data_IF_562868229829
#
_entry.id   IF_562868229829
#
_cell.length_a   1.000
_cell.length_b   1.000
_cell.length_c   1.000
_cell.angle_alpha   90.00
_cell.angle_beta   90.00
_cell.angle_gamma   90.00
#
_symmetry.space_group_name_H-M   'P 1'
#
loop_
_entity.id
_entity.type
_entity.pdbx_description
1 polymer ?
#
# COMPACT_ATOMS: atom_id res chain seq x y z
N UNK A 1 -15.08 -2.42 13.40
CA UNK A 1 -14.20 -1.67 14.59
C UNK A 1 -13.30 -1.33 14.64
N UNK A 2 -12.92 0.05 14.75
CA UNK A 2 -11.43 0.55 14.86
C UNK A 2 -10.45 -0.35 15.53
N UNK A 3 -9.16 -0.01 14.80
CA UNK A 3 -8.26 -1.06 15.33
C UNK A 3 -7.17 0.87 15.79
N UNK A 4 -7.28 1.32 14.98
CA UNK A 4 -6.41 3.10 15.30
C UNK A 4 -7.41 3.97 14.80
N UNK A 5 -7.29 4.64 15.62
CA UNK A 5 -7.82 6.42 15.33
C UNK A 5 -7.48 7.68 15.52
N UNK A 6 -7.28 8.15 14.60
CA UNK A 6 -6.65 9.44 14.76
C UNK A 6 -7.20 11.09 14.16
N UNK A 7 -7.66 11.77 15.35
CA UNK A 7 -7.57 13.18 15.05
C UNK A 7 -7.41 14.26 15.30
N UNK A 8 -7.17 15.00 14.49
CA UNK A 8 -6.58 16.26 13.80
C UNK A 8 -5.31 16.24 14.22
N UNK A 9 -4.40 15.52 14.19
CA UNK A 9 -3.27 14.89 14.72
C UNK A 9 -2.22 16.19 14.12
N UNK A 10 -1.35 16.82 14.96
CA UNK A 10 -0.49 18.14 14.34
C UNK A 10 0.95 17.83 14.92
N UNK A 11 2.01 17.47 13.63
CA UNK A 11 3.21 18.05 14.31
C UNK A 11 4.02 18.90 13.73
N UNK A 12 4.85 19.71 14.07
CA UNK A 12 5.47 20.78 13.72
C UNK A 12 6.93 21.07 14.37
N UNK A 13 7.90 20.93 13.31
CA UNK A 13 9.13 21.16 13.53
C UNK A 13 9.53 22.60 12.90
N UNK A 14 10.47 23.24 14.10
CA UNK A 14 10.88 25.00 13.66
C UNK A 14 10.18 25.54 12.52
N UNK A 15 10.36 24.65 11.50
CA UNK A 15 10.34 25.80 10.22
C UNK A 15 9.57 24.65 9.15
N UNK A 16 8.74 23.55 9.41
CA UNK A 16 8.25 23.03 9.32
C UNK A 16 6.86 22.24 9.92
N UNK A 17 5.72 22.57 8.66
CA UNK A 17 4.69 21.45 9.31
C UNK A 17 4.28 20.01 8.67
N UNK A 18 5.57 19.53 9.52
CA UNK A 18 5.51 17.96 8.78
C UNK A 18 4.02 17.17 9.14
N UNK A 19 3.16 17.46 9.79
CA UNK A 19 1.41 16.82 9.93
C UNK A 19 0.88 17.77 10.16
N UNK A 20 0.19 18.36 9.75
CA UNK A 20 -1.30 19.61 9.56
C UNK A 20 -2.78 18.80 9.50
N UNK A 21 -3.37 18.17 10.72
CA UNK A 21 -5.01 18.23 10.75
C UNK A 21 -5.39 16.91 9.77
N UNK A 22 -4.11 15.57 10.28
CA UNK A 22 -4.31 14.25 9.67
C UNK A 22 -5.43 13.88 10.59
N UNK A 23 -6.65 13.96 9.56
CA UNK A 23 -7.48 12.38 10.51
C UNK A 23 -8.18 10.96 9.41
N UNK A 24 -7.89 10.11 9.90
CA UNK A 24 -8.50 8.80 9.50
C UNK A 24 -8.47 7.61 10.15
N UNK A 25 -8.76 6.03 10.13
CA UNK A 25 -9.75 5.20 10.86
C UNK A 25 -8.47 4.02 9.76
N UNK A 26 -7.99 3.22 11.37
CA UNK A 26 -7.85 1.46 10.11
C UNK A 26 -8.60 0.71 10.98
N UNK A 27 -9.10 0.20 10.27
CA UNK A 27 -10.63 -0.68 10.79
C UNK A 27 -9.36 -1.86 10.97
N UNK A 28 -10.09 -3.39 11.81
CA UNK A 28 -9.46 -4.41 12.51
C UNK A 28 -9.35 -5.22 11.15
N UNK A 29 -7.92 -6.14 11.22
CA UNK A 29 -8.16 -7.26 9.98
C UNK A 29 -7.70 -6.30 8.88
N UNK A 30 -7.42 -5.45 8.27
CA UNK A 30 -7.38 -4.75 6.96
C UNK A 30 -6.17 -4.66 6.74
N UNK A 31 -5.58 -3.87 5.29
CA UNK A 31 -4.84 -3.63 4.87
C UNK A 31 -4.59 -2.24 4.90
N UNK A 32 -4.40 -1.08 5.29
CA UNK A 32 -4.34 0.36 5.30
C UNK A 32 -3.17 0.75 4.56
N UNK A 33 -3.43 1.48 3.11
CA UNK A 33 -2.09 2.16 2.02
C UNK A 33 -1.64 3.42 2.81
N UNK A 34 -0.64 3.99 3.41
CA UNK A 34 0.08 5.16 3.75
C UNK A 34 0.72 5.79 2.57
N UNK A 35 0.14 6.31 2.04
CA UNK A 35 0.68 7.33 0.50
C UNK A 35 1.34 8.36 1.11
N UNK A 36 1.83 8.93 -0.31
CA UNK A 36 2.66 10.05 -0.69
C UNK A 36 4.34 9.77 -1.13
N UNK A 37 4.60 11.02 -1.61
CA UNK A 37 5.78 11.48 -1.85
C UNK A 37 7.17 11.35 -0.48
N UNK A 38 8.28 11.73 -1.00
CA UNK A 38 9.45 11.67 0.50
C UNK A 38 9.11 12.73 0.77
N UNK A 39 9.14 12.92 2.26
CA UNK A 39 8.95 14.28 3.04
C UNK A 39 7.62 14.84 2.90
N UNK A 40 6.41 13.61 2.51
CA UNK A 40 5.05 13.95 2.44
C UNK A 40 4.65 14.46 3.94
N UNK A 41 5.06 13.84 5.18
CA UNK A 41 5.02 13.57 6.70
C UNK A 41 4.24 11.93 7.06
N UNK A 42 4.71 10.63 5.91
CA UNK A 42 4.48 9.46 6.47
C UNK A 42 5.00 9.18 7.56
N UNK A 43 6.72 9.00 7.35
CA UNK A 43 7.58 8.45 8.67
C UNK A 43 6.91 9.46 9.80
N UNK A 44 7.03 10.80 9.79
CA UNK A 44 6.58 11.59 11.20
C UNK A 44 5.56 10.92 11.76
N UNK A 45 4.20 11.05 11.02
CA UNK A 45 2.85 10.77 11.32
C UNK A 45 2.91 9.31 12.12
N UNK A 46 3.95 8.13 10.91
CA UNK A 46 4.04 6.89 12.01
C UNK A 46 4.73 6.93 13.01
N UNK A 47 6.17 7.65 13.37
CA UNK A 47 6.25 7.99 14.49
C UNK A 47 5.79 8.46 15.83
N UNK A 48 4.52 8.74 15.27
CA UNK A 48 3.48 9.37 16.44
C UNK A 48 2.77 8.41 16.87
N UNK A 49 2.46 7.63 15.80
CA UNK A 49 1.55 6.31 16.06
C UNK A 49 2.39 5.13 16.95
N UNK A 50 3.77 4.94 16.81
CA UNK A 50 4.73 4.16 17.42
C UNK A 50 5.11 4.83 18.78
N UNK A 51 4.56 5.76 18.97
CA UNK A 51 4.74 6.71 20.28
C UNK A 51 6.22 7.22 20.36
N UNK A 52 7.06 7.16 19.57
CA UNK A 52 8.70 7.70 19.18
C UNK A 52 8.40 9.39 19.32
N UNK A 53 7.07 9.91 18.84
CA UNK A 53 7.43 11.64 19.05
C UNK A 53 5.26 11.30 19.28
N UNK A 54 5.29 12.75 20.25
CA UNK A 54 4.10 12.91 21.11
C UNK A 54 3.47 14.07 19.63
N UNK A 55 2.17 14.28 19.18
CA UNK A 55 1.43 15.00 18.72
C UNK A 55 1.62 16.08 19.16
N UNK A 56 1.44 17.27 18.56
CA UNK A 56 1.25 18.75 19.19
C UNK A 56 0.27 19.09 19.83
N UNK A 57 -0.76 18.56 18.46
CA UNK A 57 -2.13 18.81 18.75
C UNK A 57 -3.19 17.50 18.37
N UNK A 58 -4.42 16.68 18.73
CA UNK A 58 -5.05 16.24 18.01
C UNK A 58 -4.90 15.01 19.12
N UNK A 59 -5.41 13.48 18.66
CA UNK A 59 -5.33 12.67 19.48
C UNK A 59 -5.25 11.30 18.79
N UNK A 60 -4.67 10.05 19.69
CA UNK A 60 -4.44 8.78 19.03
C UNK A 60 -5.67 8.22 19.67
N UNK A 61 -6.42 7.40 19.11
CA UNK A 61 -7.02 5.96 19.57
C UNK A 61 -6.68 4.78 19.48
N UNK A 62 -6.27 4.04 20.29
CA UNK A 62 -5.45 2.52 19.71
C UNK A 62 -6.78 1.29 20.64
N UNK A 63 -7.53 0.45 19.53
CA UNK A 63 -8.97 -0.29 19.88
C UNK A 63 -9.62 0.89 21.23
N UNK A 64 -9.86 1.76 20.55
CA UNK A 64 -11.11 2.79 21.09
C UNK A 64 -10.44 2.85 22.37
N UNK A 65 -9.29 2.90 22.87
CA UNK A 65 -8.46 3.28 24.14
C UNK A 65 -7.44 4.61 23.82
N UNK A 66 -7.37 5.57 24.18
CA UNK A 66 -6.36 6.81 24.22
C UNK A 66 -5.04 5.92 23.89
N UNK A 67 -4.15 6.59 22.95
CA UNK A 67 -2.63 5.51 23.17
C UNK A 67 -2.38 5.82 24.76
N UNK A 68 -1.32 4.76 24.83
CA UNK A 68 -0.25 4.73 25.80
C UNK A 68 1.23 4.66 25.45
N UNK A 69 1.85 5.49 25.47
CA UNK A 69 2.99 5.42 24.73
C UNK A 69 4.14 4.67 25.65
N UNK A 70 3.97 4.41 26.65
CA UNK A 70 4.73 3.12 27.48
C UNK A 70 4.21 1.79 27.43
N UNK A 71 2.81 1.49 27.06
CA UNK A 71 2.34 0.13 26.64
C UNK A 71 2.15 -0.38 25.39
N UNK A 72 1.32 0.46 25.09
CA UNK A 72 0.41 -0.12 23.28
C UNK A 72 2.08 -0.12 22.49
N UNK A 73 3.19 0.34 22.49
CA UNK A 73 4.47 -0.33 22.02
C UNK A 73 4.25 -1.43 21.69
N UNK A 74 4.55 -2.51 22.70
CA UNK A 74 4.34 -3.65 23.18
C UNK A 74 3.26 -4.30 21.81
N UNK A 75 2.30 -3.54 21.79
CA UNK A 75 1.34 -4.24 20.56
C UNK A 75 1.48 -4.19 19.67
N UNK A 76 2.46 -3.40 18.93
CA UNK A 76 2.45 -2.53 17.95
C UNK A 76 3.95 -3.53 17.04
N UNK A 77 3.99 -3.71 15.96
CA UNK A 77 5.20 -4.49 14.99
C UNK A 77 5.38 -3.20 14.31
N UNK A 78 6.73 -2.13 14.57
CA UNK A 78 6.90 -1.39 13.70
C UNK A 78 8.14 -2.15 13.13
N UNK A 79 8.16 -1.91 11.55
CA UNK A 79 9.45 -2.41 10.48
C UNK A 79 9.96 -1.04 10.00
N UNK A 80 10.67 -0.24 10.16
CA UNK A 80 10.99 1.43 9.59
C UNK A 80 11.78 0.57 8.04
N UNK A 81 11.90 2.11 7.85
CA UNK A 81 12.62 1.84 5.98
C UNK A 81 14.28 2.03 6.39
N UNK A 82 14.63 2.64 7.88
CA UNK A 82 16.27 2.61 7.96
C UNK A 82 15.98 1.39 9.02
N UNK A 83 17.48 0.34 8.91
CA UNK A 83 17.93 -1.01 9.22
C UNK A 83 18.22 -0.91 10.78
N UNK A 84 17.01 -0.95 11.58
CA UNK A 84 17.70 -0.78 12.74
C UNK A 84 18.62 -2.21 13.49
N UNK A 85 19.19 -3.11 12.67
CA UNK A 85 20.02 -3.58 13.16
C UNK A 85 21.23 -3.83 14.02
N UNK A 86 21.42 -4.53 14.77
CA UNK A 86 23.32 -4.75 15.26
C UNK A 86 23.96 -5.41 14.25
N UNK A 87 24.48 -4.42 13.91
CA UNK A 87 25.63 -5.24 13.09
C UNK A 87 26.32 -6.34 13.42
N UNK A 88 27.03 -6.46 14.54
CA UNK A 88 28.19 -7.06 15.21
C UNK A 88 27.63 -8.45 16.21
N UNK A 89 26.25 -8.34 15.93
CA UNK A 89 25.16 -9.61 16.83
C UNK A 89 24.85 -10.94 15.94
N UNK A 90 24.79 -12.04 16.00
CA UNK A 90 24.23 -13.11 15.17
C UNK A 90 23.07 -13.38 15.39
N UNK A 91 22.69 -13.39 14.45
CA UNK A 91 21.31 -13.52 13.84
C UNK A 91 19.75 -13.83 14.70
N UNK A 92 20.28 -15.14 14.93
CA UNK A 92 19.15 -16.12 15.98
C UNK A 92 19.08 -15.27 17.76
N UNK A 93 20.46 -14.52 17.35
CA UNK A 93 20.85 -13.99 18.59
C UNK A 93 19.75 -12.63 19.06
N UNK A 94 19.67 -11.79 18.08
CA UNK A 94 18.91 -10.76 17.74
C UNK A 94 17.74 -10.92 17.80
N UNK A 95 17.00 -12.10 17.29
CA UNK A 95 15.73 -12.18 16.64
C UNK A 95 15.37 -12.32 17.67
N UNK A 96 16.08 -13.45 18.36
CA UNK A 96 15.57 -13.85 20.24
C UNK A 96 15.50 -12.14 21.11
N UNK A 97 16.64 -11.38 21.11
CA UNK A 97 16.44 -10.03 22.01
C UNK A 97 15.15 -9.31 21.78
N UNK A 98 15.12 -9.18 20.32
CA UNK A 98 13.74 -8.61 19.80
C UNK A 98 12.51 -9.22 20.33
N UNK A 99 12.25 -10.54 20.44
CA UNK A 99 11.23 -11.15 20.70
C UNK A 99 11.00 -10.31 22.40
N UNK A 100 11.93 -11.11 22.96
CA UNK A 100 12.06 -10.64 24.56
C UNK A 100 12.15 -9.48 25.23
N UNK A 101 12.51 -8.57 24.50
CA UNK A 101 11.83 -7.13 24.37
C UNK A 101 10.61 -6.52 24.29
N UNK A 102 10.24 -7.60 23.52
CA UNK A 102 8.08 -7.61 23.08
C UNK A 102 7.51 -8.32 23.61
N UNK A 103 8.41 -8.93 25.01
CA UNK A 103 7.34 -9.38 26.42
C UNK A 103 7.46 -11.16 26.10
N UNK A 104 8.00 -11.47 24.88
CA UNK A 104 7.91 -13.02 25.18
C UNK A 104 9.27 -13.77 26.11
N UNK A 105 8.57 -14.61 26.87
CA UNK A 105 9.64 -15.39 27.82
C UNK A 105 10.65 -16.06 26.64
N UNK A 106 11.78 -16.41 27.46
CA UNK A 106 12.81 -17.11 26.59
C UNK A 106 12.19 -18.22 25.97
N UNK A 107 11.82 -19.35 26.39
CA UNK A 107 11.39 -20.56 25.67
C UNK A 107 10.55 -19.92 24.56
N UNK A 108 9.50 -19.05 24.62
CA UNK A 108 8.47 -18.51 23.57
C UNK A 108 9.37 -18.08 22.63
N UNK A 109 10.00 -17.19 22.93
CA UNK A 109 10.91 -16.76 21.81
C UNK A 109 11.71 -17.35 20.74
N UNK A 110 12.38 -18.53 21.69
CA UNK A 110 13.47 -19.32 20.94
C UNK A 110 12.30 -20.00 19.57
N UNK A 111 10.89 -20.68 20.39
CA UNK A 111 10.50 -21.92 19.94
C UNK A 111 9.56 -21.01 18.33
N UNK A 112 9.30 -19.44 18.67
CA UNK A 112 8.70 -18.39 17.58
C UNK A 112 9.69 -18.13 16.55
N UNK A 113 10.48 -17.74 16.90
CA UNK A 113 12.27 -17.17 16.12
C UNK A 113 12.72 -18.24 15.51
N UNK A 114 12.80 -20.07 15.87
CA UNK A 114 13.13 -20.87 15.05
C UNK A 114 11.62 -21.44 14.03
N UNK A 115 10.29 -21.12 14.51
CA UNK A 115 9.40 -21.67 13.74
C UNK A 115 9.22 -20.24 12.20
N UNK A 116 9.51 -19.54 12.83
CA UNK A 116 9.79 -18.63 11.42
C UNK A 116 11.18 -18.50 10.42
N UNK A 117 11.87 -18.82 11.25
CA UNK A 117 13.23 -19.29 10.22
C UNK A 117 12.65 -20.21 9.53
N UNK A 118 12.09 -21.19 10.03
CA UNK A 118 11.80 -22.03 9.14
C UNK A 118 10.94 -21.50 8.42
N UNK A 119 9.80 -20.82 8.14
CA UNK A 119 9.07 -20.67 7.29
C UNK A 119 9.39 -19.65 5.76
N UNK A 120 10.80 -19.16 6.22
CA UNK A 120 11.12 -18.09 5.79
C UNK A 120 13.08 -18.51 5.07
N UNK A 121 12.92 -19.84 5.75
CA UNK A 121 14.38 -20.55 5.05
C UNK A 121 15.38 -20.04 5.28
N UNK A 122 15.49 -19.25 6.51
CA UNK A 122 16.67 -18.52 6.98
C UNK A 122 17.32 -19.76 8.24
N UNK A 123 16.85 -20.93 8.46
CA UNK A 123 17.84 -21.73 9.27
C UNK A 123 19.07 -21.28 9.41
N UNK A 124 19.78 -21.93 8.42
CA UNK A 124 20.84 -21.59 8.10
C UNK A 124 22.08 -20.43 8.47
N UNK A 125 21.42 -19.47 8.59
CA UNK A 125 21.59 -17.99 9.22
C UNK A 125 21.92 -17.54 10.39
N UNK A 126 21.44 -18.67 11.34
CA UNK A 126 21.10 -18.71 13.01
C UNK A 126 22.36 -18.14 13.00
N UNK A 127 23.29 -18.95 13.01
CA UNK A 127 24.83 -18.22 13.48
C UNK A 127 25.92 -17.28 12.81
N UNK A 128 24.95 -16.93 11.62
CA UNK A 128 26.25 -15.63 10.76
C UNK A 128 25.63 -14.47 11.63
N UNK A 129 26.72 -13.46 11.44
CA UNK A 129 26.74 -12.01 11.84
C UNK A 129 25.60 -11.40 11.01
N UNK A 130 24.81 -10.28 11.76
CA UNK A 130 23.90 -9.60 10.57
C UNK A 130 24.94 -8.76 9.35
N UNK A 131 26.24 -8.04 10.08
CA UNK A 131 26.28 -7.87 8.76
C UNK A 131 27.12 -8.48 7.84
N UNK A 132 27.22 -9.81 7.30
CA UNK A 132 27.18 -10.74 6.97
C UNK A 132 25.99 -11.04 5.47
N UNK A 133 25.01 -10.09 6.37
CA UNK A 133 23.57 -10.56 5.53
C UNK A 133 23.08 -9.34 4.10
N UNK A 134 23.06 -9.99 3.12
CA UNK A 134 22.38 -8.68 1.93
C UNK A 134 21.79 -8.22 2.31
N UNK A 135 21.35 -7.16 1.38
CA UNK A 135 19.98 -5.77 2.01
C UNK A 135 18.43 -6.74 2.04
N UNK A 136 18.56 -7.92 0.80
CA UNK A 136 17.25 -8.53 0.94
C UNK A 136 17.64 -9.63 2.23
N UNK A 137 18.15 -10.41 2.47
CA UNK A 137 18.28 -11.15 3.78
C UNK A 137 18.01 -9.83 4.95
N UNK A 138 18.79 -8.86 5.19
CA UNK A 138 18.04 -8.38 5.93
C UNK A 138 17.35 -7.45 6.61
N UNK A 139 16.02 -7.48 5.39
CA UNK A 139 14.95 -6.83 4.87
C UNK A 139 14.02 -8.31 5.47
N UNK A 140 14.13 -9.43 5.07
CA UNK A 140 13.72 -10.85 5.88
C UNK A 140 13.58 -10.83 6.87
N UNK A 141 14.83 -10.53 7.89
CA UNK A 141 15.43 -10.59 9.14
C UNK A 141 14.04 -9.47 9.81
N UNK A 142 14.52 -8.63 9.27
CA UNK A 142 13.97 -7.66 10.20
C UNK A 142 12.28 -7.41 10.23
N UNK A 143 11.36 -7.86 9.03
CA UNK A 143 10.29 -8.32 8.84
C UNK A 143 10.00 -9.27 9.87
N UNK A 144 10.40 -10.77 9.42
CA UNK A 144 10.50 -11.47 10.67
C UNK A 144 10.25 -10.63 12.22
N UNK A 145 11.59 -9.74 12.49
CA UNK A 145 12.03 -9.47 14.05
C UNK A 145 10.43 -8.56 14.09
N UNK A 146 10.01 -8.14 13.79
CA UNK A 146 8.45 -7.22 13.83
C UNK A 146 7.40 -7.85 13.69
N UNK A 147 6.95 -8.96 13.40
CA UNK A 147 5.97 -9.96 13.52
C UNK A 147 5.81 -10.80 14.35
N UNK A 148 6.93 -11.05 14.89
CA UNK A 148 7.32 -12.66 15.44
C UNK A 148 6.52 -12.52 17.31
N UNK A 149 5.98 -11.71 17.75
CA UNK A 149 5.20 -10.99 18.81
C UNK A 149 4.17 -10.79 18.72
N UNK A 150 3.30 -11.39 17.61
CA UNK A 150 2.07 -11.38 17.22
C UNK A 150 1.59 -10.16 17.32
N UNK A 151 1.91 -8.96 16.24
CA UNK A 151 1.25 -7.53 17.01
C UNK A 151 -0.36 -7.60 16.65
N UNK A 152 -0.94 -6.50 17.15
CA UNK A 152 -2.44 -6.38 16.83
C UNK A 152 -2.11 -5.40 15.66
N UNK A 153 -1.40 -4.39 15.91
CA UNK A 153 -1.09 -3.26 15.08
C UNK A 153 0.30 -3.72 14.25
N UNK A 154 0.51 -4.11 12.70
CA UNK A 154 1.69 -4.35 12.09
C UNK A 154 2.04 -3.12 10.95
N UNK A 155 3.26 -2.01 11.09
CA UNK A 155 3.40 -1.27 10.44
C UNK A 155 4.78 -1.41 9.69
N UNK A 156 4.68 -1.24 8.60
CA UNK A 156 5.39 -1.74 7.91
C UNK A 156 6.07 -0.34 6.24
N UNK A 157 7.56 0.06 6.90
CA UNK A 157 7.50 1.45 5.60
C UNK A 157 8.21 0.91 4.89
N UNK A 158 8.53 0.70 3.54
CA UNK A 158 8.61 0.37 2.32
C UNK A 158 9.69 -1.38 2.74
N UNK A 159 8.50 -2.21 3.02
CA UNK A 159 9.27 -3.56 3.69
C UNK A 159 9.49 -3.91 2.40
N UNK A 160 8.92 -4.15 0.62
CA UNK A 160 9.72 -4.61 -0.63
C UNK A 160 10.94 -3.98 -0.56
N UNK A 161 11.85 -2.84 0.22
CA UNK A 161 13.33 -2.13 -0.57
C UNK A 161 14.26 -3.30 -0.31
N UNK A 162 14.55 -3.62 -1.92
CA UNK A 162 15.87 -4.41 -1.84
C UNK A 162 15.71 -6.13 -1.62
N UNK A 163 14.12 -6.24 -1.90
CA UNK A 163 14.15 -7.28 -2.14
C UNK A 163 13.65 -7.79 -3.93
N UNK A 164 14.18 -9.24 -4.37
CA UNK A 164 13.86 -9.50 -5.26
C UNK A 164 12.30 -9.99 -5.46
N UNK A 165 11.49 -10.44 -6.67
CA UNK A 165 10.04 -10.53 -6.74
C UNK A 165 9.77 -11.92 -6.39
N UNK A 166 10.57 -12.94 -5.51
CA UNK A 166 10.38 -14.16 -5.01
C UNK A 166 10.17 -13.98 -3.70
N UNK A 167 11.28 -13.04 -3.19
CA UNK A 167 11.26 -12.56 -1.79
C UNK A 167 9.94 -11.90 -1.78
N UNK A 168 10.21 -10.58 -2.00
CA UNK A 168 8.97 -9.55 -1.62
C UNK A 168 7.39 -10.48 -2.29
N UNK A 169 7.20 -11.37 -2.69
CA UNK A 169 5.97 -12.17 -3.00
C UNK A 169 5.62 -13.09 -1.55
N UNK A 170 7.07 -13.55 -0.86
CA UNK A 170 7.15 -14.39 0.16
C UNK A 170 6.66 -13.48 1.54
N UNK A 171 7.02 -11.89 1.48
CA UNK A 171 6.37 -11.40 2.64
C UNK A 171 5.02 -10.74 2.02
N UNK A 172 4.85 -10.14 0.78
CA UNK A 172 3.17 -10.19 0.36
C UNK A 172 2.08 -11.29 0.96
N UNK A 173 2.51 -12.38 0.99
CA UNK A 173 1.64 -13.47 1.20
C UNK A 173 1.78 -13.29 2.99
N UNK A 174 2.36 -13.05 3.40
CA UNK A 174 2.43 -12.82 4.84
C UNK A 174 2.26 -11.63 5.40
N UNK A 175 1.99 -10.89 4.73
CA UNK A 175 1.37 -9.61 5.15
C UNK A 175 -0.31 -9.48 5.50
N UNK A 176 -0.70 -10.74 3.49
CA UNK A 176 -2.55 -11.32 3.74
C UNK A 176 -2.67 -12.22 4.92
N UNK A 177 -1.77 -13.02 5.39
CA UNK A 177 -1.93 -13.81 6.53
C UNK A 177 -2.20 -13.55 7.61
N UNK A 178 -1.36 -12.43 8.32
CA UNK A 178 -1.26 -11.38 9.19
C UNK A 178 -3.19 -10.76 9.56
N UNK A 179 -3.47 -10.15 8.21
CA UNK A 179 -4.07 -9.39 8.24
C UNK A 179 -5.55 -10.54 8.53
N UNK A 180 -5.44 -11.49 7.69
CA UNK A 180 -6.75 -12.68 7.99
C UNK A 180 -6.85 -13.31 9.17
N UNK A 181 -5.53 -13.68 10.25
CA UNK A 181 -5.34 -13.74 11.51
C UNK A 181 -5.72 -12.45 12.75
N UNK A 182 -6.18 -11.58 12.04
CA UNK A 182 -6.75 -10.45 12.66
C UNK A 182 -5.50 -9.36 13.07
N UNK A 183 -4.50 -9.36 12.72
CA UNK A 183 -3.62 -8.07 12.74
C UNK A 183 -4.40 -7.53 11.51
N UNK A 184 -4.17 -5.53 12.12
CA UNK A 184 -4.13 -4.67 11.35
C UNK A 184 -2.96 -4.66 10.51
N UNK A 185 -2.90 -3.55 9.17
CA UNK A 185 -1.54 -3.84 8.71
C UNK A 185 -1.35 -2.21 8.05
N UNK A 186 -1.02 -0.78 8.59
CA UNK A 186 -0.27 -0.08 8.00
C UNK A 186 0.66 -0.36 7.04
N UNK A 187 0.70 -0.23 5.57
CA UNK A 187 1.43 -0.64 4.45
C UNK A 187 1.83 0.84 3.92
N UNK A 188 3.36 1.33 4.38
CA UNK A 188 3.33 2.45 3.90
C UNK A 188 4.88 2.72 2.86
N UNK A 189 4.18 3.43 1.50
CA UNK A 189 5.11 3.35 0.26
C UNK A 189 4.87 4.27 -0.64
N UNK A 190 5.57 4.62 -1.36
CA UNK A 190 5.55 5.87 -2.45
C UNK A 190 4.85 5.06 -3.88
N UNK A 191 5.55 3.75 -3.70
CA UNK A 191 5.28 2.84 -5.55
C UNK A 191 3.82 2.25 -4.90
N UNK A 192 3.40 3.47 -5.70
CA UNK A 192 1.25 3.18 -6.20
C UNK A 192 0.58 1.79 -6.51
N UNK A 193 1.87 1.14 -7.36
CA UNK A 193 0.63 -0.76 -7.70
C UNK A 193 1.04 -1.25 -6.93
N UNK A 194 2.14 -1.98 -5.58
CA UNK A 194 2.18 -2.20 -4.65
C UNK A 194 0.82 -2.12 -3.75
N UNK A 195 0.21 -1.06 -3.64
CA UNK A 195 -0.61 -0.62 -2.73
C UNK A 195 -1.57 -0.84 -3.79
N UNK A 196 -2.17 -0.95 -4.57
CA UNK A 196 -2.97 -1.31 -5.39
C UNK A 196 -3.65 -2.79 -5.37
N UNK A 197 -2.08 -3.40 -5.21
CA UNK A 197 -2.58 -4.93 -5.34
C UNK A 197 -2.55 -5.33 -3.35
N UNK A 198 -2.43 -5.13 -2.63
CA UNK A 198 -2.10 -4.97 -1.55
C UNK A 198 -3.57 -4.81 -0.15
N UNK A 199 -3.29 -3.19 -0.72
CA UNK A 199 -4.27 -2.73 0.18
C UNK A 199 -5.80 -2.33 0.07
N UNK A 200 -6.73 -2.39 0.93
CA UNK A 200 -8.02 -2.33 0.65
C UNK A 200 -8.46 -1.11 0.90
N UNK A 201 -7.79 -0.09 1.79
CA UNK A 201 -7.81 1.19 2.29
C UNK A 201 -6.99 2.24 2.25
N UNK A 202 -6.82 2.97 1.63
CA UNK A 202 -5.71 4.41 1.31
C UNK A 202 -5.76 5.36 2.00
N UNK A 203 -4.74 6.09 2.12
CA UNK A 203 -4.92 7.66 2.44
C UNK A 203 -3.65 7.99 1.94
N UNK A 204 -4.13 8.75 0.88
CA UNK A 204 -2.81 10.10 0.17
C UNK A 204 -2.92 11.40 1.26
N UNK A 205 -1.07 11.87 1.20
CA UNK A 205 -0.67 12.44 1.83
C UNK A 205 0.48 13.09 1.48
N UNK A 206 0.31 14.38 1.33
CA UNK A 206 0.99 15.52 0.60
C UNK A 206 1.48 16.82 1.47
N UNK A 207 2.65 16.98 1.85
CA UNK A 207 2.95 17.98 2.22
C UNK A 207 2.43 18.59 3.73
N UNK A 208 2.30 16.78 4.33
CA UNK A 208 1.83 17.21 5.64
C UNK A 208 0.28 16.78 5.82
N UNK A 209 -0.33 16.86 4.39
CA UNK A 209 -2.21 17.29 4.69
C UNK A 209 -2.81 15.55 4.26
N UNK A 210 -3.60 15.46 4.46
CA UNK A 210 -4.35 14.34 4.01
C UNK A 210 -5.23 15.36 2.46
N UNK A 211 -4.69 14.37 1.60
CA UNK A 211 -4.98 14.76 -0.18
C UNK A 211 -6.47 13.88 -0.39
N UNK A 212 -6.40 12.94 0.16
CA UNK A 212 -7.82 11.90 -0.21
C UNK A 212 -7.69 10.30 0.55
N UNK A 213 -8.82 9.81 1.01
CA UNK A 213 -8.55 8.46 1.71
C UNK A 213 -9.91 7.82 1.14
N UNK A 214 -9.89 6.36 1.54
CA UNK A 214 -10.98 5.98 0.63
C UNK A 214 -10.61 4.44 0.50
N UNK A 215 -11.60 3.61 -0.11
CA UNK A 215 -11.32 2.06 -1.09
C UNK A 215 -10.44 2.26 -1.89
N UNK A 216 -9.61 1.74 -2.13
CA UNK A 216 -9.13 1.48 -3.67
C UNK A 216 -9.83 1.67 -4.63
N UNK A 217 -10.84 0.52 -4.77
CA UNK A 217 -12.03 0.84 -5.61
C UNK A 217 -12.32 2.16 -5.91
N UNK A 218 -12.96 2.73 -4.50
CA UNK A 218 -13.84 3.82 -4.59
C UNK A 218 -13.29 4.99 -5.63
N UNK A 219 -11.90 5.23 -4.31
CA UNK A 219 -11.16 5.98 -5.46
C UNK A 219 -10.76 6.12 -6.49
N UNK A 220 -10.58 4.98 -7.48
CA UNK A 220 -10.83 4.46 -8.92
C UNK A 220 -11.71 4.99 -9.71
N UNK A 221 -12.69 4.90 -8.99
CA UNK A 221 -14.45 4.66 -9.65
C UNK A 221 -14.32 6.43 -9.09
N UNK A 222 -14.41 7.26 -8.44
CA UNK A 222 -14.47 8.85 -8.08
C UNK A 222 -13.40 9.09 -9.34
N UNK A 223 -12.71 8.84 -9.92
CA UNK A 223 -11.31 9.56 -10.82
C UNK A 223 -11.59 9.16 -12.54
N UNK A 224 -12.29 8.00 -12.56
CA UNK A 224 -12.93 7.55 -13.99
C UNK A 224 -13.05 8.49 -14.94
N UNK A 225 -12.86 7.92 -16.41
CA UNK A 225 -12.49 9.02 -17.04
C UNK A 225 -13.48 8.43 -18.34
N UNK A 226 -14.48 7.47 -18.35
CA UNK A 226 -15.38 6.70 -18.77
C UNK A 226 -14.57 6.51 -20.12
N UNK A 227 -12.71 5.49 -19.64
CA UNK A 227 -12.92 4.73 -21.17
C UNK A 227 -12.62 3.73 -21.45
N UNK A 228 -12.84 2.82 -22.54
CA UNK A 228 -12.94 1.30 -22.49
C UNK A 228 -11.93 0.83 -23.10
N UNK A 229 -11.91 -0.55 -22.80
CA UNK A 229 -11.17 -1.22 -24.10
C UNK A 229 -11.90 -2.16 -24.78
N UNK A 230 -12.34 -1.95 -25.90
CA UNK A 230 -12.87 -3.02 -26.63
C UNK A 230 -12.34 -4.07 -27.72
N UNK A 231 -12.23 -5.22 -27.72
CA UNK A 231 -11.40 -6.40 -28.45
C UNK A 231 -12.65 -7.09 -29.26
N UNK A 232 -12.56 -6.79 -30.14
CA UNK A 232 -13.83 -6.99 -31.26
C UNK A 232 -12.82 -7.86 -32.86
N UNK A 233 -13.70 -8.41 -33.45
CA UNK A 233 -13.26 -8.41 -34.86
C UNK A 233 -14.55 -9.20 -35.91
N UNK A 234 -14.51 -8.16 -37.04
CA UNK A 234 -14.17 -6.59 -37.42
C UNK A 234 -14.57 -5.64 -36.78
N UNK A 235 -13.63 -4.66 -36.86
CA UNK A 235 -13.89 -3.39 -36.19
C UNK A 235 -14.63 -3.29 -37.24
N UNK A 236 -16.14 -1.69 -37.14
CA UNK A 236 -17.00 -0.88 -37.67
C UNK A 236 -16.29 -0.15 -38.63
N UNK A 237 -15.97 0.05 -39.58
CA UNK A 237 -15.28 0.72 -40.55
C UNK A 237 -16.38 2.47 -40.58
N UNK A 238 -17.21 2.56 -39.77
CA UNK A 238 -18.14 4.35 -39.68
C UNK A 238 -18.07 4.18 -38.13
N UNK A 239 -17.16 4.84 -37.69
CA UNK A 239 -17.76 4.89 -36.18
C UNK A 239 -18.19 6.08 -36.00
N UNK A 240 -19.22 6.24 -34.60
CA UNK A 240 -20.31 7.54 -34.36
C UNK A 240 -19.50 8.02 -33.43
N UNK A 241 -19.10 8.95 -34.03
CA UNK A 241 -17.99 10.27 -33.21
C UNK A 241 -18.75 11.12 -32.32
N UNK A 242 -19.91 11.14 -32.70
CA UNK A 242 -21.50 11.12 -31.45
C UNK A 242 -21.32 10.33 -30.08
N UNK A 243 -21.25 9.41 -30.41
CA UNK A 243 -21.01 8.24 -29.07
C UNK A 243 -19.95 7.78 -28.41
N UNK A 244 -18.75 7.75 -28.95
CA UNK A 244 -17.42 8.08 -28.65
C UNK A 244 -16.82 8.21 -29.19
N UNK A 245 -15.17 8.71 -28.87
CA UNK A 245 -13.83 9.01 -29.12
C UNK A 245 -13.23 7.84 -29.34
N UNK A 246 -12.24 7.29 -30.06
CA UNK A 246 -11.94 6.32 -30.08
C UNK A 246 -10.25 7.28 -29.87
N UNK A 247 -9.46 6.62 -28.59
CA UNK A 247 -8.34 7.24 -28.56
C UNK A 247 -6.83 6.41 -29.09
N UNK A 248 -6.93 5.31 -29.23
CA UNK A 248 -6.35 4.20 -29.52
C UNK A 248 -7.09 3.31 -30.26
N UNK A 249 -6.28 2.91 -31.31
CA UNK A 249 -6.26 1.43 -32.34
C UNK A 249 -5.16 0.59 -31.97
N UNK A 250 -5.63 -0.81 -32.27
CA UNK A 250 -4.29 -2.13 -32.52
C UNK A 250 -5.32 -2.75 -33.63
N UNK A 251 -4.39 -3.36 -33.85
CA UNK A 251 -4.98 -4.75 -34.78
C UNK A 251 -6.02 -5.93 -34.07
N UNK A 252 -6.11 -5.62 -33.22
CA UNK A 252 -6.87 -6.30 -31.75
C UNK A 252 -7.74 -5.71 -31.09
N UNK A 253 -7.76 -4.40 -30.72
CA UNK A 253 -8.52 -3.77 -29.83
C UNK A 253 -8.65 -2.42 -29.96
N UNK A 254 -9.56 -1.53 -29.53
CA UNK A 254 -9.83 -0.07 -29.42
C UNK A 254 -9.78 0.36 -27.79
N UNK A 255 -9.40 1.20 -28.02
CA UNK A 255 -9.44 2.12 -26.72
C UNK A 255 -10.41 3.01 -26.89
N UNK A 256 -11.85 3.30 -26.33
CA UNK A 256 -12.63 4.27 -26.66
C UNK A 256 -13.02 5.44 -25.38
N UNK A 257 -12.91 6.59 -25.22
CA UNK A 257 -13.66 7.44 -24.08
C UNK A 257 -15.69 7.29 -24.82
N UNK A 258 -16.08 7.48 -23.48
CA UNK A 258 -17.73 7.24 -24.29
C UNK A 258 -17.83 8.50 -24.02
N UNK A 259 -18.66 9.64 -24.50
CA UNK A 259 -19.05 10.61 -24.52
C UNK A 259 -20.39 11.10 -23.47
N UNK A 260 -20.40 12.31 -22.72
CA UNK A 260 -21.08 12.32 -21.90
C UNK A 260 -22.67 12.19 -22.23
N UNK A 261 -23.69 11.85 -21.18
CA UNK A 261 -24.90 11.06 -21.51
C UNK A 261 -25.41 10.08 -22.72
N UNK A 262 -24.10 9.30 -23.27
CA UNK A 262 -24.11 7.84 -23.72
C UNK A 262 -23.71 6.69 -22.53
N UNK A 263 -24.07 5.32 -22.43
CA UNK A 263 -24.18 4.12 -21.96
C UNK A 263 -22.92 3.69 -22.11
N UNK A 264 -22.21 2.34 -21.53
CA UNK A 264 -21.59 1.48 -22.23
C UNK A 264 -22.23 0.57 -22.79
N UNK A 265 -23.49 0.04 -22.64
CA UNK A 265 -25.04 -0.63 -23.49
C UNK A 265 -25.00 -0.33 -24.87
N UNK A 266 -24.91 1.36 -24.80
CA UNK A 266 -25.26 1.75 -26.22
C UNK A 266 -24.35 1.74 -27.35
N UNK A 267 -22.41 1.69 -26.58
CA UNK A 267 -21.78 1.47 -27.63
C UNK A 267 -21.50 -0.05 -27.96
N UNK A 268 -22.29 -0.95 -27.08
CA UNK A 268 -21.94 -2.29 -27.01
C UNK A 268 -22.95 -2.93 -28.02
N UNK A 269 -24.11 -2.34 -27.94
CA UNK A 269 -25.02 -2.19 -29.05
C UNK A 269 -24.60 -2.07 -30.52
N UNK A 270 -24.08 -0.89 -30.42
CA UNK A 270 -23.93 -0.35 -32.04
C UNK A 270 -22.49 -1.29 -32.32
N UNK A 271 -21.67 -1.91 -31.29
CA UNK A 271 -20.85 -2.90 -32.61
C UNK A 271 -21.41 -4.18 -32.95
N UNK A 272 -22.59 -4.68 -31.56
CA UNK A 272 -23.23 -5.97 -32.66
C UNK A 272 -24.00 -5.95 -33.45
N UNK A 273 -24.30 -4.37 -33.63
CA UNK A 273 -25.65 -4.15 -34.85
C UNK A 273 -24.70 -4.11 -36.24
N UNK A 274 -23.26 -3.93 -35.63
CA UNK A 274 -22.02 -3.75 -37.27
C UNK A 274 -21.48 -5.28 -37.12
N UNK A 275 -22.03 -6.25 -36.78
CA UNK A 275 -21.88 -7.84 -36.55
C UNK A 275 -20.62 -7.58 -36.37
N UNK A 276 -20.18 -7.35 -35.14
CA UNK A 276 -18.79 -7.62 -34.78
C UNK A 276 -19.12 -8.57 -33.96
N UNK A 277 -18.05 -9.40 -33.51
CA UNK A 277 -17.51 -9.93 -32.91
C UNK A 277 -16.39 -9.78 -31.17
N UNK A 278 -17.95 -9.24 -30.48
CA UNK A 278 -17.00 -8.97 -29.13
C UNK A 278 -16.16 -9.84 -28.50
N UNK A 279 -15.01 -9.89 -27.78
CA UNK A 279 -14.31 -10.97 -27.57
C UNK A 279 -14.04 -10.46 -25.65
N UNK A 280 -13.87 -9.25 -25.78
CA UNK A 280 -13.88 -8.40 -24.60
C UNK A 280 -14.27 -6.87 -24.50
N UNK A 281 -14.52 -6.66 -23.04
CA UNK A 281 -15.43 -4.95 -23.18
C UNK A 281 -15.00 -4.81 -21.63
N UNK A 282 -13.79 -3.98 -21.15
CA UNK A 282 -13.54 -3.35 -20.73
C UNK A 282 -13.73 -1.93 -20.12
N UNK A 283 -13.74 -1.60 -18.38
CA UNK A 283 -13.68 -0.25 -18.28
C UNK A 283 -11.92 -0.50 -17.76
N UNK A 284 -11.76 0.77 -18.07
CA UNK A 284 -10.75 1.26 -17.93
C UNK A 284 -10.61 2.39 -16.81
N UNK A 285 -9.99 1.53 -15.45
CA UNK A 285 -10.03 2.84 -14.62
C UNK A 285 -8.60 3.54 -14.83
N UNK A 286 -8.68 4.63 -13.94
CA UNK A 286 -7.20 5.18 -13.68
C UNK A 286 -6.05 3.93 -12.71
N UNK A 287 -4.97 4.58 -12.72
CA UNK A 287 -3.92 3.86 -11.22
C UNK A 287 -3.86 4.90 -10.45
N UNK A 288 -3.62 4.57 -9.31
CA UNK A 288 -3.57 5.16 -8.24
C UNK A 288 -2.42 6.35 -8.41
N UNK A 289 -1.45 6.05 -9.23
CA UNK A 289 -0.15 6.72 -9.74
C UNK A 289 -0.78 7.83 -10.48
N UNK A 290 -1.53 7.73 -11.74
CA UNK A 290 -2.20 8.87 -12.02
C UNK A 290 -3.35 9.91 -11.58
N UNK A 291 -3.46 9.26 -10.72
CA UNK A 291 -4.53 9.85 -9.72
C UNK A 291 -4.24 11.24 -9.02
N UNK A 292 -2.58 10.13 -8.45
CA UNK A 292 -1.64 10.80 -7.59
C UNK A 292 -1.49 12.67 -7.96
N UNK A 293 -0.83 12.56 -9.70
CA UNK A 293 -0.16 13.26 -10.43
C UNK A 293 -1.14 14.17 -10.39
N UNK A 294 -2.35 13.73 -10.63
CA UNK A 294 -3.72 14.96 -11.39
C UNK A 294 -3.54 15.83 -9.92
N UNK A 295 -3.68 15.38 -8.52
CA UNK A 295 -4.10 15.76 -7.44
C UNK A 295 -2.87 16.93 -6.79
N UNK A 296 -1.62 15.75 -7.03
CA UNK A 296 -0.80 17.22 -7.04
C UNK A 296 0.08 18.09 -8.11
N UNK A 297 -0.34 17.45 -8.50
CA UNK A 297 0.39 18.40 -10.18
C UNK A 297 -0.07 19.48 -10.58
N UNK A 298 -2.02 18.89 -10.71
CA UNK A 298 -3.02 20.00 -11.16
C UNK A 298 -3.10 19.76 -12.56
N UNK A 299 -2.34 18.79 -13.35
CA UNK A 299 -2.06 18.30 -15.00
C UNK A 299 -3.32 17.07 -14.95
N UNK A 300 -4.09 17.25 -16.00
CA UNK A 300 -4.89 16.62 -16.60
C UNK A 300 -4.19 15.11 -16.74
N UNK A 301 -5.29 13.68 -16.63
CA UNK A 301 -4.89 12.61 -16.54
C UNK A 301 -4.00 12.13 -17.77
N UNK A 302 -2.80 12.49 -18.23
CA UNK A 302 -2.02 12.25 -19.23
C UNK A 302 -1.82 10.85 -19.46
N UNK A 303 -2.94 9.80 -19.80
CA UNK A 303 -2.58 8.66 -20.13
C UNK A 303 -2.32 8.27 -22.04
N UNK A 304 -0.84 8.11 -22.09
CA UNK A 304 -0.11 7.68 -23.24
C UNK A 304 -0.92 6.41 -23.42
N UNK A 305 -1.62 6.74 -24.80
CA UNK A 305 -2.01 5.65 -25.40
C UNK A 305 -0.90 5.81 -27.06
N UNK A 306 -0.74 4.56 -26.92
CA UNK A 306 -0.12 4.78 -28.94
C UNK A 306 -0.86 5.02 -29.72
N UNK A 307 -0.26 5.92 -30.43
CA UNK A 307 -0.75 7.19 -31.17
C UNK A 307 -1.22 6.58 -32.47
N UNK A 308 -2.36 6.38 -33.31
CA UNK A 308 -3.10 5.72 -34.18
C UNK A 308 -2.27 5.62 -35.23
N UNK A 309 -1.50 4.37 -35.30
CA UNK A 309 -1.05 4.51 -36.67
C UNK A 309 -1.96 4.49 -38.11
N UNK A 310 -1.62 5.39 -39.24
CA UNK A 310 -2.36 5.73 -39.58
C UNK A 310 -2.19 5.04 -41.27
#
# INVERSE_FOLDING_TARGET
>A
MSMLELSHLKKYFATQKAVDDISFIVEKGTIFGLLGPNGAGKTTLIRMITGIFYPDEGSILLNGKKFNAEEDPARIGYMPEERGLYKKMKIGEQAIYFARLKGLSASEANKQVKDWFVRFEMQSWWNKKIEDLSKGMAQKLQFVITVLHRPELVILDEPFSGLDPVNANLIKDEIFRLAANGSSVIFSTHRMEQVEEICNQIILINKGKKILDGTVTNVKQEFKENLFRITANPFPVNIPEALFEVLSKNEESLTIRIKNGHTPNEVLRFFIDQQSNISAFTELLPSLNEIFIKLVEGTSLSRQFQPIQS
#
